data_IF_053861784291
#
_entry.id   IF_053861784291
#
_cell.length_a   1.000
_cell.length_b   1.000
_cell.length_c   1.000
_cell.angle_alpha   90.00
_cell.angle_beta   90.00
_cell.angle_gamma   90.00
#
_symmetry.space_group_name_H-M   'P 1'
#
loop_
_entity.id
_entity.type
_entity.pdbx_description
1 polymer ?
#
# COMPACT_ATOMS: atom_id res chain seq x y z
N UNK A 1 1.80 -30.69 -24.86
CA UNK A 1 1.04 -29.90 -23.76
C UNK A 1 1.80 -29.46 -22.77
N UNK A 2 2.02 -28.16 -23.13
CA UNK A 2 2.53 -26.92 -22.26
C UNK A 2 2.99 -25.67 -23.08
N UNK A 3 1.90 -25.28 -23.51
CA UNK A 3 1.57 -23.76 -23.72
C UNK A 3 2.50 -22.64 -22.77
N UNK A 4 2.93 -22.41 -23.02
CA UNK A 4 3.94 -21.21 -22.45
C UNK A 4 2.57 -19.98 -22.31
N UNK A 5 2.42 -20.17 -20.94
CA UNK A 5 1.61 -19.16 -20.51
C UNK A 5 3.03 -17.64 -20.73
N UNK A 6 2.88 -16.61 -21.50
CA UNK A 6 3.57 -15.66 -21.58
C UNK A 6 4.09 -14.98 -19.95
N UNK A 7 5.41 -14.62 -19.90
CA UNK A 7 5.84 -14.48 -18.17
C UNK A 7 5.14 -12.94 -18.61
N UNK A 8 4.20 -12.54 -17.87
CA UNK A 8 4.06 -10.92 -17.47
C UNK A 8 5.82 -10.35 -17.26
N UNK A 9 5.66 -9.23 -18.13
CA UNK A 9 7.12 -8.47 -17.76
C UNK A 9 7.50 -8.57 -16.57
N UNK A 10 8.57 -8.29 -15.89
CA UNK A 10 9.42 -8.21 -14.46
C UNK A 10 8.67 -6.74 -14.46
N UNK A 11 8.40 -5.75 -15.23
CA UNK A 11 7.45 -4.47 -14.70
C UNK A 11 6.00 -4.66 -14.60
N UNK A 12 5.50 -5.55 -14.65
CA UNK A 12 4.06 -5.70 -14.38
C UNK A 12 3.93 -6.64 -13.05
N UNK A 13 4.83 -7.65 -12.79
CA UNK A 13 5.01 -8.13 -11.97
C UNK A 13 5.41 -6.99 -10.66
N UNK A 14 6.24 -5.91 -10.33
CA UNK A 14 6.79 -4.84 -9.94
C UNK A 14 5.58 -4.10 -9.64
N UNK A 15 4.69 -3.53 -10.22
CA UNK A 15 3.36 -2.53 -10.72
C UNK A 15 2.51 -3.35 -9.75
N UNK A 16 2.30 -4.59 -9.83
CA UNK A 16 1.03 -5.74 -9.22
C UNK A 16 1.70 -5.76 -7.77
N UNK A 17 3.00 -5.50 -7.74
CA UNK A 17 3.43 -5.79 -5.95
C UNK A 17 2.95 -4.93 -5.37
N UNK A 18 3.59 -3.26 -5.95
CA UNK A 18 2.99 -2.15 -5.61
C UNK A 18 1.83 -1.58 -5.46
N UNK A 19 0.57 -2.28 -6.35
CA UNK A 19 -0.37 -1.94 -6.42
C UNK A 19 -1.17 -2.88 -4.58
N UNK A 20 -0.61 -4.46 -4.56
CA UNK A 20 -1.16 -5.66 -3.76
C UNK A 20 -0.46 -4.74 -1.92
N UNK A 21 0.61 -3.95 -1.93
CA UNK A 21 1.55 -3.22 -1.15
C UNK A 21 0.03 -1.66 -0.85
N UNK A 22 0.29 -1.02 -1.55
CA UNK A 22 -0.65 -0.20 -1.50
C UNK A 22 -2.33 -0.03 -0.91
N UNK A 23 -2.88 -1.34 -1.12
CA UNK A 23 -3.95 -1.98 -0.97
C UNK A 23 -3.89 -2.32 0.47
N UNK A 24 -3.20 -2.90 0.87
CA UNK A 24 -2.94 -3.93 2.00
C UNK A 24 -2.48 -2.88 3.29
N UNK A 25 -1.74 -1.87 2.60
CA UNK A 25 -0.99 -0.50 3.42
C UNK A 25 -2.60 0.26 4.08
N UNK A 26 -3.26 0.59 2.80
CA UNK A 26 -4.09 1.40 3.37
C UNK A 26 -5.47 0.48 3.84
N UNK A 27 -5.88 -0.57 3.90
CA UNK A 27 -6.74 -1.42 4.68
C UNK A 27 -6.15 -1.40 6.27
N UNK A 28 -5.29 -1.37 6.43
CA UNK A 28 -4.64 -1.56 7.85
C UNK A 28 -4.37 -0.20 8.07
N UNK A 29 -4.35 0.66 7.24
CA UNK A 29 -4.55 2.24 8.04
C UNK A 29 -6.18 2.82 8.42
N UNK A 30 -7.00 2.56 7.46
CA UNK A 30 -8.66 2.25 7.64
C UNK A 30 -8.91 1.45 9.16
N UNK A 31 -8.79 0.22 9.13
CA UNK A 31 -8.36 -0.80 10.10
C UNK A 31 -8.26 -0.66 11.61
N UNK A 32 -7.34 -0.73 11.14
CA UNK A 32 -6.34 -0.06 12.68
C UNK A 32 -5.36 0.38 12.70
N UNK A 33 -5.79 1.81 12.20
CA UNK A 33 -5.21 2.59 12.55
C UNK A 33 -4.33 3.22 13.30
N UNK A 34 -4.76 2.97 14.37
CA UNK A 34 -3.64 3.42 15.91
C UNK A 34 -2.84 2.26 16.13
N UNK A 35 -3.30 1.41 15.80
CA UNK A 35 -1.84 -0.02 16.53
C UNK A 35 -1.27 0.12 14.89
N UNK A 36 -1.51 0.30 13.28
CA UNK A 36 -0.42 0.75 12.84
C UNK A 36 0.78 1.74 12.86
N UNK A 37 0.03 2.99 12.95
CA UNK A 37 1.00 4.06 13.29
C UNK A 37 1.80 4.08 14.69
N UNK A 38 1.55 3.11 15.52
CA UNK A 38 1.96 3.10 16.99
C UNK A 38 3.28 2.23 16.57
N UNK A 39 2.76 1.26 15.63
CA UNK A 39 4.06 0.29 15.37
C UNK A 39 5.32 0.78 14.61
N UNK A 40 4.87 1.66 13.64
CA UNK A 40 6.10 2.32 12.48
C UNK A 40 6.60 3.68 13.43
N UNK A 41 6.26 4.25 14.37
CA UNK A 41 6.18 5.49 14.83
C UNK A 41 7.81 5.48 15.19
N UNK A 42 8.26 4.27 15.60
CA UNK A 42 9.29 4.18 16.95
C UNK A 42 10.38 2.80 16.10
N UNK A 43 11.84 3.44 15.91
CA UNK A 43 13.03 2.22 15.64
C UNK A 43 12.14 2.04 14.26
N UNK A 44 11.79 2.13 13.40
CA UNK A 44 11.57 1.74 12.25
C UNK A 44 11.95 1.80 10.79
N UNK A 45 13.80 1.88 11.00
CA UNK A 45 14.66 1.71 10.07
C UNK A 45 14.05 3.09 8.90
N UNK A 46 13.99 4.26 9.47
CA UNK A 46 13.82 5.58 9.27
C UNK A 46 12.36 5.60 8.35
N UNK A 47 11.50 4.79 8.64
CA UNK A 47 9.67 4.85 7.92
C UNK A 47 8.77 5.35 9.00
N UNK A 48 10.11 6.24 10.22
CA UNK A 48 9.44 6.75 11.66
C UNK A 48 9.04 8.51 10.91
N UNK A 49 9.79 8.72 9.82
CA UNK A 49 9.65 9.78 8.72
C UNK A 49 8.40 9.81 8.22
N UNK A 50 8.08 8.79 7.42
CA UNK A 50 6.54 8.75 6.84
C UNK A 50 5.58 8.59 7.49
N UNK A 51 5.78 8.61 8.66
CA UNK A 51 4.31 7.95 9.92
C UNK A 51 4.96 9.06 10.56
N UNK A 52 5.61 9.91 11.05
CA UNK A 52 5.12 11.59 11.69
C UNK A 52 4.71 12.08 11.85
N UNK A 53 4.23 12.50 9.94
CA UNK A 53 2.79 13.30 10.37
C UNK A 53 1.27 12.63 10.94
N UNK A 54 1.34 11.22 10.85
CA UNK A 54 0.00 10.54 10.94
C UNK A 54 -0.36 10.54 12.43
N UNK A 55 1.15 10.48 13.25
CA UNK A 55 0.83 10.42 15.14
C UNK A 55 -0.02 10.77 15.77
N UNK A 56 -1.14 10.39 16.31
CA UNK A 56 -1.77 11.33 16.92
C UNK A 56 -3.03 12.00 16.31
N UNK A 57 -3.04 12.00 14.85
CA UNK A 57 -4.06 12.07 13.46
C UNK A 57 -4.61 11.13 13.32
N UNK A 58 -5.52 10.06 13.62
CA UNK A 58 -5.45 9.25 13.16
C UNK A 58 -6.96 9.07 11.87
N UNK A 59 -7.50 10.65 12.14
CA UNK A 59 -8.46 10.81 10.69
C UNK A 59 -7.74 11.16 9.64
N UNK A 60 -6.50 11.80 9.48
CA UNK A 60 -5.39 11.66 8.31
C UNK A 60 -5.10 10.57 7.93
N UNK A 61 -4.49 9.91 8.99
CA UNK A 61 -4.36 8.48 8.28
C UNK A 61 -5.38 7.55 7.46
N UNK A 62 -6.45 8.15 8.47
CA UNK A 62 -7.65 7.42 7.46
C UNK A 62 -8.00 7.56 6.50
N UNK A 63 -7.54 9.23 6.15
CA UNK A 63 -7.85 9.99 4.89
C UNK A 63 -6.98 9.40 4.01
N UNK A 64 -5.48 9.51 4.27
CA UNK A 64 -4.56 8.54 3.52
C UNK A 64 -4.71 7.62 2.80
N UNK A 65 -5.18 6.77 3.92
CA UNK A 65 -5.44 5.35 3.81
C UNK A 65 -6.54 5.25 2.46
N UNK A 66 -7.94 5.62 2.47
CA UNK A 66 -8.55 5.98 1.85
C UNK A 66 -7.75 5.97 0.11
N UNK A 67 -6.90 7.17 0.12
CA UNK A 67 -6.11 7.71 -0.82
C UNK A 67 -5.21 5.98 -1.77
N UNK A 68 -4.80 5.89 -0.87
CA UNK A 68 -3.76 5.24 -0.89
C UNK A 68 -4.39 3.51 -1.52
N UNK A 69 -5.54 3.14 -1.43
CA UNK A 69 -6.03 2.28 -1.58
C UNK A 69 -7.31 2.11 -3.02
N UNK A 70 -7.32 3.31 -3.28
CA UNK A 70 -8.29 3.92 -4.84
C UNK A 70 -7.06 3.76 -5.49
N UNK A 71 -5.56 4.51 -4.78
CA UNK A 71 -4.61 4.35 -5.98
C UNK A 71 -4.05 2.93 -6.30
N UNK A 72 -3.78 2.07 -5.54
CA UNK A 72 -3.50 0.64 -5.53
C UNK A 72 -3.99 0.32 -6.38
N UNK A 73 -5.37 0.18 -6.37
CA UNK A 73 -6.83 -0.14 -7.45
C UNK A 73 -6.75 0.26 -8.72
N UNK A 74 -6.77 1.36 -8.53
CA UNK A 74 -6.25 1.91 -10.34
C UNK A 74 -4.77 1.42 -10.98
N UNK A 75 -3.68 1.79 -10.29
CA UNK A 75 -2.74 0.93 -10.84
C UNK A 75 -2.70 -0.74 -11.11
N UNK A 76 -3.52 -1.48 -10.32
CA UNK A 76 -3.69 -2.78 -10.97
C UNK A 76 -4.94 -3.25 -12.11
N UNK A 77 -5.76 -2.14 -12.15
CA UNK A 77 -6.68 -1.22 -13.01
C UNK A 77 -6.28 -1.38 -14.55
N UNK A 78 -5.03 -0.57 -14.12
CA UNK A 78 -4.77 -0.01 -15.26
C UNK A 78 -3.42 -1.23 -16.11
N UNK A 79 -3.34 -2.10 -15.27
CA UNK A 79 -2.71 -3.33 -15.73
C UNK A 79 -3.34 -4.63 -17.08
N UNK A 80 -4.89 -4.38 -16.64
CA UNK A 80 -5.78 -5.15 -17.18
C UNK A 80 -6.33 -4.27 -18.64
N UNK A 81 -5.52 -2.99 -19.12
CA UNK A 81 -6.33 -2.49 -20.32
C UNK A 81 -5.13 -1.89 -20.88
#
# INVERSE_FOLDING_TARGET
MATAAAKAPLTERVIEMAAIFMIGDGLLGLTQTERHTELWKERALGAERTVRPFVGRPGRRRLYALVQVAAGLALAARQRG
#
